data_IF_388729636932
#
_entry.id   IF_388729636932
#
_cell.length_a   1.000
_cell.length_b   1.000
_cell.length_c   1.000
_cell.angle_alpha   90.00
_cell.angle_beta   90.00
_cell.angle_gamma   90.00
#
_symmetry.space_group_name_H-M   'P 1'
#
loop_
_entity.id
_entity.type
_entity.pdbx_description
1 polymer ?
#
# COMPACT_ATOMS: atom_id res chain seq x y z
N UNK A 1 25.03 -24.45 -9.95
CA UNK A 1 24.30 -24.24 -9.14
C UNK A 1 24.21 -23.46 -7.99
N UNK A 2 24.52 -22.45 -7.35
CA UNK A 2 26.00 -21.99 -6.54
C UNK A 2 24.35 -21.86 -5.37
N UNK A 3 25.00 -22.54 -4.10
CA UNK A 3 23.96 -22.60 -2.76
C UNK A 3 23.46 -21.28 -2.88
N UNK A 4 22.14 -21.55 -2.85
CA UNK A 4 20.82 -20.36 -2.63
C UNK A 4 20.83 -20.40 -1.31
N UNK A 5 20.55 -19.41 -0.63
CA UNK A 5 20.75 -18.18 0.48
C UNK A 5 19.30 -19.27 1.43
N UNK A 6 19.88 -20.38 1.90
CA UNK A 6 19.64 -21.70 3.00
C UNK A 6 18.76 -20.54 4.49
N UNK A 7 18.01 -19.49 4.41
CA UNK A 7 17.48 -19.16 5.15
C UNK A 7 16.37 -17.73 5.25
N UNK A 8 16.84 -16.89 4.20
CA UNK A 8 15.88 -15.84 3.59
C UNK A 8 14.62 -15.98 3.44
N UNK A 9 13.41 -15.60 4.14
CA UNK A 9 12.54 -15.51 3.93
C UNK A 9 12.18 -14.66 2.75
N UNK A 10 11.09 -15.19 1.55
CA UNK A 10 10.78 -14.06 0.82
C UNK A 10 10.46 -12.80 0.75
N UNK A 11 9.80 -12.37 1.87
CA UNK A 11 9.65 -10.77 2.28
C UNK A 11 11.40 -9.76 2.67
N UNK A 12 12.24 -11.42 3.11
CA UNK A 12 13.37 -10.41 3.19
C UNK A 12 14.37 -9.97 1.99
N UNK A 13 13.84 -11.19 0.78
CA UNK A 13 14.30 -11.08 0.01
C UNK A 13 13.83 -9.40 -0.91
N UNK A 14 12.24 -9.47 -0.95
CA UNK A 14 12.43 -7.98 -1.31
C UNK A 14 12.60 -7.02 -0.93
N UNK A 15 12.31 -6.92 0.37
CA UNK A 15 13.26 -5.72 1.66
C UNK A 15 14.79 -5.20 1.10
N UNK A 16 15.71 -6.39 0.82
CA UNK A 16 16.51 -6.20 0.07
C UNK A 16 16.69 -5.57 -1.15
N UNK A 17 15.89 -6.39 -2.29
CA UNK A 17 15.78 -5.84 -3.46
C UNK A 17 15.60 -3.88 -3.57
N UNK A 18 14.75 -3.84 -2.37
CA UNK A 18 14.49 -2.02 -1.93
C UNK A 18 15.63 -1.50 -2.03
N UNK A 19 16.38 -1.99 -1.15
CA UNK A 19 17.42 -1.51 -0.23
C UNK A 19 18.23 -1.09 -1.48
N UNK A 20 18.88 -2.30 -2.56
CA UNK A 20 19.84 -2.22 -3.54
C UNK A 20 20.03 -1.58 -4.73
N UNK A 21 18.44 -1.45 -4.84
CA UNK A 21 17.49 -1.02 -6.22
C UNK A 21 16.71 -0.04 -6.23
N UNK A 22 15.92 0.48 -4.94
CA UNK A 22 15.09 1.30 -4.99
C UNK A 22 15.06 2.48 -5.04
N UNK A 23 16.56 3.07 -4.83
CA UNK A 23 16.72 4.44 -5.32
C UNK A 23 17.80 4.62 -6.36
N UNK A 24 17.04 4.45 -7.39
CA UNK A 24 18.00 4.51 -8.70
C UNK A 24 18.40 5.79 -9.34
N UNK A 25 19.56 6.02 -10.73
CA UNK A 25 20.06 7.22 -10.85
C UNK A 25 18.96 7.70 -12.03
N UNK A 26 18.27 9.02 -12.20
CA UNK A 26 17.42 9.15 -13.20
C UNK A 26 17.66 8.68 -14.51
N UNK A 27 16.91 8.57 -14.72
CA UNK A 27 16.58 7.67 -15.95
C UNK A 27 16.48 5.99 -15.91
N UNK A 28 16.73 5.62 -14.72
CA UNK A 28 16.98 4.17 -15.05
C UNK A 28 15.86 3.47 -13.70
N UNK A 29 15.41 2.29 -13.59
CA UNK A 29 14.15 1.77 -13.28
C UNK A 29 14.63 1.50 -12.17
N UNK A 30 13.66 1.76 -10.62
CA UNK A 30 14.14 1.49 -9.74
C UNK A 30 13.37 -0.56 -9.72
N UNK A 31 14.10 -0.87 -8.57
CA UNK A 31 13.09 -2.08 -7.67
C UNK A 31 12.22 -1.97 -7.95
N UNK A 32 11.15 -3.14 -8.45
CA UNK A 32 9.80 -3.86 -8.34
C UNK A 32 9.47 -3.15 -6.94
N UNK A 33 8.47 -2.93 -6.45
CA UNK A 33 7.66 -2.63 -5.04
C UNK A 33 6.63 -3.67 -4.85
N UNK A 34 6.52 -3.91 -4.00
CA UNK A 34 5.08 -4.67 -3.64
C UNK A 34 3.86 -3.82 -3.84
N UNK A 35 2.82 -4.26 -4.51
CA UNK A 35 1.75 -3.68 -4.81
C UNK A 35 0.09 -4.40 -4.37
N UNK A 36 -0.82 -3.85 -4.09
CA UNK A 36 -1.94 -4.15 -3.87
C UNK A 36 -2.92 -3.12 -4.13
N UNK A 37 -4.04 -4.06 -4.43
CA UNK A 37 -5.35 -3.30 -4.77
C UNK A 37 -6.71 -2.84 -3.72
N UNK A 38 -7.18 -2.26 -3.49
CA UNK A 38 -7.99 -1.70 -2.47
C UNK A 38 -9.58 -1.37 -3.02
N UNK A 39 -9.72 -2.79 -3.89
CA UNK A 39 -11.25 -1.66 -4.67
C UNK A 39 -11.63 -0.74 -5.13
N UNK A 40 -12.96 -0.71 -5.19
CA UNK A 40 -13.17 0.58 -6.32
C UNK A 40 -14.00 1.78 -5.52
N UNK A 41 -13.06 1.90 -4.14
CA UNK A 41 -13.16 2.90 -3.29
C UNK A 41 -14.62 2.61 -2.61
N UNK A 42 -15.47 1.18 -2.44
CA UNK A 42 -16.22 0.93 -1.62
C UNK A 42 -15.50 0.80 -0.20
N UNK A 43 -14.09 0.94 0.16
CA UNK A 43 -13.52 0.75 1.81
C UNK A 43 -13.18 2.47 1.72
N UNK A 44 -13.45 3.57 0.97
CA UNK A 44 -13.10 4.84 1.00
C UNK A 44 -13.95 5.75 2.41
N UNK A 45 -13.27 6.10 3.31
CA UNK A 45 -14.31 6.85 3.94
C UNK A 45 -14.15 8.65 4.55
N UNK A 46 -14.90 9.13 4.80
CA UNK A 46 -14.54 10.64 4.75
C UNK A 46 -13.83 11.18 5.92
N UNK A 47 -12.50 12.35 5.42
CA UNK A 47 -11.98 12.67 6.55
C UNK A 47 -12.77 13.07 7.78
N UNK A 48 -11.88 12.33 8.75
CA UNK A 48 -12.39 12.74 10.87
C UNK A 48 -13.07 11.57 10.74
N UNK A 49 -13.85 10.70 9.84
CA UNK A 49 -14.80 10.15 10.20
C UNK A 49 -13.88 8.78 11.36
N UNK A 50 -14.70 7.78 12.03
CA UNK A 50 -14.57 6.69 12.42
C UNK A 50 -13.96 5.26 11.34
N UNK A 51 -12.98 5.52 11.81
CA UNK A 51 -11.64 3.85 11.15
C UNK A 51 -12.69 2.62 12.43
N UNK A 52 -13.39 1.67 10.83
CA UNK A 52 -13.63 0.65 12.45
C UNK A 52 -12.62 -0.50 11.82
N UNK A 53 -12.91 -1.28 13.09
CA UNK A 53 -12.11 -2.69 12.93
C UNK A 53 -13.20 -3.51 12.71
N UNK A 54 -13.45 -4.69 12.01
CA UNK A 54 -14.31 -5.67 11.57
C UNK A 54 -14.25 -6.38 13.05
N UNK A 55 -15.41 -7.03 13.78
CA UNK A 55 -15.75 -7.68 15.08
C UNK A 55 -14.72 -8.82 14.82
N UNK A 56 -14.43 -9.32 14.28
CA UNK A 56 -13.49 -10.97 14.32
C UNK A 56 -11.84 -10.83 13.73
N UNK A 57 -11.72 -9.49 13.84
CA UNK A 57 -10.63 -9.23 13.18
C UNK A 57 -9.25 -8.90 14.60
N UNK A 58 -8.10 -9.61 14.88
CA UNK A 58 -7.27 -8.83 15.77
C UNK A 58 -6.54 -7.73 15.17
N UNK A 59 -6.52 -6.90 16.28
CA UNK A 59 -6.46 -5.31 16.32
C UNK A 59 -5.70 -4.83 14.18
N UNK A 60 -6.42 -4.14 13.94
CA UNK A 60 -6.40 -3.07 13.28
C UNK A 60 -5.30 -2.25 13.28
N UNK A 61 -4.64 -1.34 12.52
CA UNK A 61 -3.39 -0.51 12.92
C UNK A 61 -3.80 0.80 11.86
N UNK A 62 -3.65 1.91 12.10
CA UNK A 62 -3.60 2.96 10.94
C UNK A 62 -1.96 3.00 10.62
N UNK A 63 -2.04 3.71 8.97
CA UNK A 63 -0.98 3.31 8.14
C UNK A 63 -0.65 4.68 7.43
N UNK A 64 -0.19 5.57 8.33
CA UNK A 64 -0.46 7.57 7.82
C UNK A 64 0.25 7.49 6.74
N UNK A 65 0.01 7.78 5.10
CA UNK A 65 0.39 7.86 4.02
C UNK A 65 0.58 9.46 3.09
N UNK A 66 0.86 9.53 2.32
CA UNK A 66 0.90 10.70 1.22
C UNK A 66 0.18 9.51 -0.08
N UNK A 67 -0.99 10.00 -0.34
CA UNK A 67 -1.52 9.60 -1.70
C UNK A 67 -1.43 10.51 -2.55
N UNK A 68 -0.92 10.36 -3.81
CA UNK A 68 -1.14 10.82 -4.94
C UNK A 68 -2.35 10.31 -5.76
N UNK A 69 -3.43 11.38 -5.65
CA UNK A 69 -5.23 11.62 -6.65
C UNK A 69 -5.08 11.66 -7.83
N UNK A 70 -5.61 10.60 -8.83
CA UNK A 70 -5.79 10.82 -10.17
C UNK A 70 -7.06 10.07 -10.66
N UNK A 71 -7.47 11.20 -11.57
CA UNK A 71 -8.10 11.28 -12.44
C UNK A 71 -8.53 10.58 -13.50
N UNK A 72 -9.41 9.08 -14.09
CA UNK A 72 -9.07 8.52 -15.80
C UNK A 72 -10.05 9.51 -16.14
N UNK A 73 -8.88 10.10 -17.13
CA UNK A 73 -9.82 10.51 -18.43
C UNK A 73 -10.91 9.56 -19.69
N UNK A 74 -11.73 9.84 -20.26
CA UNK A 74 -12.73 9.29 -20.82
C UNK A 74 -11.82 8.16 -22.31
N UNK A 75 -10.46 8.90 -22.58
CA UNK A 75 -9.32 8.13 -22.81
C UNK A 75 -8.83 6.69 -22.28
N UNK A 76 -9.07 7.00 -20.94
CA UNK A 76 -8.32 5.93 -20.06
C UNK A 76 -6.57 6.59 -19.45
N UNK A 77 -6.18 7.74 -19.60
CA UNK A 77 -5.12 8.23 -19.33
C UNK A 77 -5.69 8.91 -17.74
N UNK A 78 -4.27 8.42 -17.15
CA UNK A 78 -4.40 9.04 -15.75
C UNK A 78 -3.65 10.84 -15.73
N UNK A 79 -5.10 11.04 -15.18
CA UNK A 79 -4.44 12.73 -14.41
C UNK A 79 -3.80 13.08 -13.73
N UNK A 80 -3.28 13.36 -12.69
CA UNK A 80 -2.71 13.56 -11.75
C UNK A 80 -3.27 14.97 -10.83
N UNK A 81 -4.02 14.88 -9.97
CA UNK A 81 -4.92 16.10 -9.46
C UNK A 81 -4.21 16.72 -8.77
N UNK A 82 -3.16 15.94 -7.56
CA UNK A 82 -2.85 16.69 -6.36
C UNK A 82 -2.10 15.32 -5.55
N UNK A 83 -1.52 15.88 -4.08
CA UNK A 83 -1.35 14.99 -3.32
C UNK A 83 -2.10 15.22 -2.27
N UNK A 84 -2.64 14.46 -1.35
CA UNK A 84 -3.53 14.75 0.08
C UNK A 84 -2.43 13.72 0.97
N UNK A 85 -2.65 14.04 2.29
CA UNK A 85 -2.52 12.87 3.50
C UNK A 85 -3.22 11.56 3.32
N UNK A 86 -3.09 10.31 4.06
CA UNK A 86 -4.09 9.19 3.59
C UNK A 86 -3.88 8.51 4.85
N UNK A 87 -4.65 8.00 5.20
CA UNK A 87 -4.65 6.69 6.06
C UNK A 87 -5.02 5.59 5.47
N UNK A 88 -3.79 4.50 5.33
CA UNK A 88 -4.26 2.93 4.94
C UNK A 88 -4.24 2.13 5.96
N UNK A 89 -5.86 2.29 6.80
CA UNK A 89 -6.12 1.25 8.14
C UNK A 89 -5.80 -0.39 7.62
N UNK A 90 -4.98 -0.96 8.00
CA UNK A 90 -4.58 -2.25 7.83
C UNK A 90 -4.70 -3.19 9.19
N UNK A 91 -4.48 -4.70 8.69
CA UNK A 91 -4.58 -5.57 9.64
C UNK A 91 -3.37 -6.36 9.71
N UNK A 92 -2.23 -5.91 10.21
CA UNK A 92 -1.22 -5.96 10.73
C UNK A 92 -0.84 -7.57 10.94
N UNK A 93 -1.94 -8.06 11.88
CA UNK A 93 -1.77 -9.37 12.53
C UNK A 93 -2.15 -10.44 11.55
N UNK A 94 -2.69 -10.15 10.51
CA UNK A 94 -3.49 -11.17 9.58
C UNK A 94 -2.24 -11.37 8.90
N UNK A 95 -1.88 -9.95 8.50
CA UNK A 95 -0.57 -10.17 7.29
C UNK A 95 0.59 -10.95 7.91
N UNK A 96 1.11 -10.41 9.05
CA UNK A 96 1.91 -11.25 9.63
C UNK A 96 2.25 -12.89 9.81
N UNK A 97 0.57 -13.38 9.92
CA UNK A 97 0.20 -14.62 9.79
C UNK A 97 0.97 -15.15 8.63
N UNK A 98 0.70 -15.20 7.49
CA UNK A 98 0.66 -15.60 6.33
C UNK A 98 1.38 -14.17 5.01
N UNK A 99 2.41 -14.03 4.92
CA UNK A 99 3.09 -12.98 4.02
C UNK A 99 2.13 -13.13 2.60
N UNK A 100 1.29 -13.87 2.07
CA UNK A 100 -0.06 -14.24 1.17
C UNK A 100 -1.34 -13.69 1.32
N UNK A 101 -1.28 -13.28 3.05
CA UNK A 101 -2.31 -12.69 3.29
C UNK A 101 -2.33 -10.93 3.11
N UNK A 102 -1.38 -10.41 2.48
CA UNK A 102 -1.33 -9.08 2.01
C UNK A 102 -2.41 -8.64 1.66
N UNK A 103 -3.11 -8.87 0.71
CA UNK A 103 -4.07 -8.67 -0.03
C UNK A 103 -5.26 -8.22 0.72
N UNK A 104 -5.21 -9.36 1.98
CA UNK A 104 -6.67 -9.46 2.91
C UNK A 104 -6.30 -8.33 3.90
N UNK A 105 -5.27 -8.38 4.44
CA UNK A 105 -5.09 -7.93 5.25
C UNK A 105 -5.56 -5.74 5.19
N UNK A 106 -5.17 -5.81 3.83
CA UNK A 106 -5.73 -4.47 3.33
C UNK A 106 -6.97 -4.13 3.06
N UNK A 107 -8.00 -4.87 2.85
CA UNK A 107 -9.28 -5.40 2.63
C UNK A 107 -10.19 -3.86 4.14
N UNK A 108 -9.82 -3.15 4.38
CA UNK A 108 -10.00 -2.48 5.38
C UNK A 108 -10.48 -0.99 4.92
N UNK A 109 -11.02 -0.14 6.18
CA UNK A 109 -11.52 1.64 5.26
C UNK A 109 -10.01 2.28 5.11
N UNK A 110 -10.02 3.08 4.21
CA UNK A 110 -9.44 3.60 4.24
C UNK A 110 -9.63 5.19 3.88
N UNK A 111 -8.58 6.39 4.48
CA UNK A 111 -9.23 7.76 4.71
C UNK A 111 -8.28 8.64 3.96
N UNK A 112 -8.99 9.70 3.32
CA UNK A 112 -8.05 10.42 2.54
C UNK A 112 -8.40 11.68 3.35
N UNK A 113 -7.18 12.76 3.11
CA UNK A 113 -7.57 14.29 3.47
C UNK A 113 -8.04 15.02 2.77
N UNK A 114 -8.83 16.16 3.33
CA UNK A 114 -9.83 17.10 2.77
C UNK A 114 -8.79 18.03 1.82
N UNK A 115 -7.90 18.34 2.17
CA UNK A 115 -6.87 18.78 1.51
C UNK A 115 -6.28 18.05 0.41
N UNK A 116 -5.81 19.25 -0.92
CA UNK A 116 -5.02 18.74 -1.82
C UNK A 116 -4.41 19.84 -2.57
N UNK A 117 -2.59 19.36 -2.47
CA UNK A 117 -1.99 19.77 -2.95
C UNK A 117 -1.41 19.27 -4.72
N UNK A 118 -1.40 20.45 -5.52
CA UNK A 118 -1.54 20.30 -6.91
C UNK A 118 -0.18 20.67 -6.95
#
# INVERSE_FOLDING_TARGET
LAAGDAGQTDSMRIFREGLEGGKPAAGGPGAQPEWFYKGDGSSVVASGAPLESPLLRPRCGEEPEIAGIYLIDPEGVPRRLGFCLANEFSDHVTERHNYLWLAHSKLRPVALGAELLT
#
